data_IF_010708026725
#
_entry.id   IF_010708026725
#
_cell.length_a   1.000
_cell.length_b   1.000
_cell.length_c   1.000
_cell.angle_alpha   90.00
_cell.angle_beta   90.00
_cell.angle_gamma   90.00
#
_symmetry.space_group_name_H-M   'P 1'
#
loop_
_entity.id
_entity.type
_entity.pdbx_description
1 polymer ?
#
# COMPACT_ATOMS: atom_id res chain seq x y z
N UNK A 1 27.34 16.66 -22.76
CA UNK A 1 26.34 15.77 -22.97
C UNK A 1 26.26 14.82 -21.69
N UNK A 2 26.03 14.76 -20.60
CA UNK A 2 25.80 14.07 -19.25
C UNK A 2 25.40 12.41 -19.47
N UNK A 3 25.94 11.87 -19.83
CA UNK A 3 25.44 10.08 -19.43
C UNK A 3 24.57 10.14 -18.92
N UNK A 4 23.04 9.36 -18.83
CA UNK A 4 22.42 9.13 -17.80
C UNK A 4 22.81 7.58 -17.35
N UNK A 5 22.94 8.18 -16.05
CA UNK A 5 23.19 6.41 -15.17
C UNK A 5 22.25 5.39 -15.82
N UNK A 6 23.60 4.10 -16.28
CA UNK A 6 23.14 2.97 -17.39
C UNK A 6 22.23 2.02 -15.91
N UNK A 7 20.86 1.91 -16.09
CA UNK A 7 20.17 0.84 -15.17
C UNK A 7 21.16 0.17 -15.33
N UNK A 8 21.11 -0.99 -14.10
CA UNK A 8 21.88 -2.01 -14.48
C UNK A 8 20.86 -3.52 -14.51
N UNK A 9 19.55 -2.69 -14.11
CA UNK A 9 18.57 -4.17 -14.59
C UNK A 9 17.94 -3.87 -16.07
N UNK A 10 17.88 -5.50 -16.59
CA UNK A 10 17.03 -5.53 -17.57
C UNK A 10 15.59 -4.75 -18.07
N UNK A 11 15.61 -4.61 -19.17
CA UNK A 11 14.66 -4.03 -19.74
C UNK A 11 13.67 -5.46 -19.60
N UNK A 12 12.24 -4.92 -19.13
CA UNK A 12 11.64 -6.30 -18.75
C UNK A 12 10.75 -5.20 -20.18
N UNK A 13 10.30 -6.78 -20.89
CA UNK A 13 9.29 -6.90 -21.64
C UNK A 13 8.27 -7.99 -21.71
N UNK A 14 7.02 -7.54 -21.95
CA UNK A 14 5.93 -9.19 -21.69
C UNK A 14 5.59 -8.97 -23.38
N UNK A 15 4.61 -10.11 -23.20
CA UNK A 15 3.93 -10.18 -24.52
C UNK A 15 2.33 -10.12 -24.30
N UNK A 16 1.75 -10.87 -23.00
CA UNK A 16 0.31 -10.43 -22.61
C UNK A 16 -0.11 -9.00 -21.57
N UNK A 17 0.86 -8.96 -20.84
CA UNK A 17 0.91 -8.10 -19.53
C UNK A 17 2.05 -7.74 -18.87
N UNK A 18 2.26 -6.75 -17.81
CA UNK A 18 3.58 -6.88 -17.07
C UNK A 18 2.56 -5.53 -15.75
N UNK A 19 3.65 -5.61 -14.81
CA UNK A 19 2.97 -5.06 -13.56
C UNK A 19 4.70 -4.27 -13.15
N UNK A 20 4.47 -2.92 -12.73
CA UNK A 20 5.30 -2.28 -11.93
C UNK A 20 5.37 -2.07 -10.62
N UNK A 21 5.99 -1.78 -9.77
CA UNK A 21 5.53 -1.60 -8.25
C UNK A 21 6.46 -1.07 -7.63
N UNK A 22 6.59 -0.62 -6.20
CA UNK A 22 7.47 0.14 -5.74
C UNK A 22 8.32 -0.82 -5.25
N UNK A 23 7.67 -2.23 -4.72
CA UNK A 23 8.73 -3.33 -4.08
C UNK A 23 8.66 -4.84 -5.13
N UNK A 24 9.15 -5.19 -4.94
CA UNK A 24 9.39 -6.77 -5.76
C UNK A 24 8.24 -8.02 -5.44
N UNK A 25 8.35 -7.93 -3.68
CA UNK A 25 6.93 -8.71 -3.50
C UNK A 25 5.70 -7.92 -3.97
N UNK A 26 5.35 -7.05 -4.30
CA UNK A 26 3.86 -6.18 -4.74
C UNK A 26 3.99 -5.66 -6.03
N UNK A 27 5.24 -6.65 -6.82
CA UNK A 27 4.90 -6.35 -7.79
C UNK A 27 4.83 -8.17 -8.97
N UNK A 28 5.05 -9.14 -7.94
CA UNK A 28 5.13 -10.51 -8.14
C UNK A 28 3.58 -10.67 -7.19
N UNK A 29 2.77 -10.11 -6.33
CA UNK A 29 1.64 -10.15 -6.25
C UNK A 29 0.32 -9.89 -7.27
N UNK A 30 0.71 -8.75 -7.76
CA UNK A 30 -0.29 -8.42 -8.95
C UNK A 30 0.27 -8.88 -10.36
N UNK A 31 1.45 -9.91 -10.36
CA UNK A 31 1.78 -10.90 -11.94
C UNK A 31 1.23 -11.92 -11.33
N UNK A 32 1.25 -12.73 -10.22
CA UNK A 32 -0.07 -13.63 -9.77
C UNK A 32 -0.95 -13.46 -10.04
N UNK A 33 -2.13 -12.30 -9.95
CA UNK A 33 -3.21 -12.19 -10.12
C UNK A 33 -3.41 -12.17 -11.71
N UNK A 34 -2.59 -11.57 -12.27
CA UNK A 34 -2.61 -11.55 -13.98
C UNK A 34 -2.68 -13.50 -14.60
N UNK A 35 -1.69 -14.11 -13.76
CA UNK A 35 -1.53 -15.50 -14.12
C UNK A 35 -2.67 -16.43 -13.39
N UNK A 36 -2.84 -16.19 -12.51
CA UNK A 36 -4.40 -17.12 -12.24
C UNK A 36 -5.73 -16.41 -12.66
N UNK A 37 -5.64 -15.45 -13.89
CA UNK A 37 -6.74 -15.20 -14.45
C UNK A 37 -7.60 -13.60 -13.95
N UNK A 38 -6.82 -13.02 -13.42
CA UNK A 38 -7.17 -11.67 -13.17
C UNK A 38 -6.96 -10.84 -14.26
N UNK A 39 -7.75 -9.17 -14.17
CA UNK A 39 -7.80 -8.62 -14.92
C UNK A 39 -7.03 -7.61 -14.47
N UNK A 40 -6.29 -6.49 -15.57
CA UNK A 40 -5.37 -5.15 -14.74
C UNK A 40 -5.67 -4.28 -13.57
N UNK A 41 -6.78 -4.81 -12.95
CA UNK A 41 -7.38 -4.05 -11.95
C UNK A 41 -7.14 -4.81 -10.77
N UNK A 42 -7.62 -5.84 -10.71
CA UNK A 42 -7.32 -7.13 -9.70
C UNK A 42 -5.94 -7.00 -9.76
N UNK A 43 -4.93 -7.23 -10.54
CA UNK A 43 -3.25 -7.21 -10.35
C UNK A 43 -2.82 -5.69 -9.67
N UNK A 44 -3.69 -4.87 -10.05
CA UNK A 44 -3.32 -3.35 -9.63
C UNK A 44 -3.29 -2.98 -8.01
N UNK A 45 -4.87 -3.53 -8.20
CA UNK A 45 -5.20 -3.79 -6.20
C UNK A 45 -4.23 -4.52 -5.49
N UNK A 46 -4.06 -6.17 -6.19
CA UNK A 46 -3.35 -6.93 -5.43
C UNK A 46 -1.74 -6.19 -4.99
N UNK A 47 -1.48 -5.63 -5.69
CA UNK A 47 0.13 -5.09 -5.94
C UNK A 47 -0.09 -3.90 -5.11
N UNK A 48 -1.12 -2.93 -4.98
CA UNK A 48 -1.68 -1.77 -3.75
C UNK A 48 -1.41 -2.14 -2.58
N UNK A 49 -2.31 -2.82 -2.39
CA UNK A 49 -2.37 -3.64 -0.74
C UNK A 49 -1.31 -4.27 -0.31
N UNK A 50 -0.18 -5.29 -1.37
CA UNK A 50 1.15 -5.88 -0.70
C UNK A 50 1.56 -4.63 -0.42
N UNK A 51 2.01 -3.33 -1.22
CA UNK A 51 2.27 -2.40 -0.72
C UNK A 51 2.23 -1.80 0.46
N UNK A 52 1.49 -1.89 1.05
CA UNK A 52 0.84 -1.56 2.11
C UNK A 52 1.31 -2.78 3.26
N UNK A 53 1.74 -3.99 2.84
CA UNK A 53 2.58 -4.46 3.97
C UNK A 53 3.85 -4.61 4.15
N UNK A 54 4.25 -4.44 2.60
CA UNK A 54 6.27 -4.59 2.41
C UNK A 54 7.30 -3.03 2.31
N UNK A 55 6.11 -2.34 2.10
CA UNK A 55 6.88 -0.68 2.09
C UNK A 55 6.20 0.09 2.96
N UNK A 56 5.79 -0.31 4.21
CA UNK A 56 5.01 0.66 5.46
C UNK A 56 5.54 1.80 5.58
N UNK A 57 5.99 2.23 5.39
CA UNK A 57 7.44 3.71 5.04
C UNK A 57 6.56 4.40 4.41
N UNK A 58 6.02 4.02 3.57
CA UNK A 58 5.51 4.96 2.44
C UNK A 58 4.17 4.55 2.05
N UNK A 59 3.53 3.84 2.47
CA UNK A 59 1.92 3.21 2.14
C UNK A 59 1.50 2.77 3.34
N UNK A 60 -0.11 2.85 3.59
CA UNK A 60 -0.66 2.41 4.27
C UNK A 60 -2.14 1.92 3.85
N UNK A 61 -2.61 0.84 4.84
CA UNK A 61 -3.72 0.10 4.02
C UNK A 61 -5.28 1.17 4.77
N UNK A 62 -4.54 1.84 6.63
CA UNK A 62 -5.44 2.99 6.76
C UNK A 62 -5.46 4.30 6.12
N UNK A 63 -4.49 4.48 5.13
CA UNK A 63 -4.05 5.81 4.20
C UNK A 63 -5.11 6.41 3.20
N UNK A 64 -4.39 6.34 1.85
CA UNK A 64 -4.86 6.94 0.78
C UNK A 64 -4.51 6.11 -0.28
N UNK A 65 -5.92 5.87 -1.22
CA UNK A 65 -5.36 5.18 -2.68
C UNK A 65 -5.70 5.79 -3.42
N UNK A 66 -5.17 6.94 -3.87
CA UNK A 66 -5.50 7.48 -5.57
C UNK A 66 -5.78 6.58 -6.65
N UNK A 67 -6.44 6.14 -7.46
CA UNK A 67 -6.75 5.04 -8.65
C UNK A 67 -6.87 5.58 -9.84
N UNK A 68 -6.22 5.65 -11.29
CA UNK A 68 -6.77 5.76 -12.37
C UNK A 68 -6.68 3.99 -13.06
N UNK A 69 -7.86 4.43 -13.85
CA UNK A 69 -8.14 3.24 -14.28
C UNK A 69 -8.34 3.59 -16.00
N UNK A 70 -7.76 3.24 -16.90
CA UNK A 70 -7.85 2.95 -18.54
C UNK A 70 -8.59 1.92 -19.34
N UNK A 71 -10.10 1.80 -19.24
CA UNK A 71 -10.64 0.65 -19.89
C UNK A 71 -10.28 0.79 -21.41
N UNK A 72 -10.10 0.12 -21.70
CA UNK A 72 -9.73 -0.24 -23.63
C UNK A 72 -10.90 -0.41 -23.98
N UNK A 73 -11.97 -1.40 -23.52
CA UNK A 73 -12.69 -1.61 -23.83
C UNK A 73 -13.93 -0.62 -24.45
N UNK A 74 -14.08 0.17 -23.61
CA UNK A 74 -14.87 1.46 -23.18
C UNK A 74 -14.24 2.83 -24.19
N UNK A 75 -12.57 2.54 -24.35
CA UNK A 75 -12.05 3.39 -24.48
C UNK A 75 -12.06 5.12 -23.66
N UNK A 76 -11.97 4.44 -22.54
CA UNK A 76 -12.65 5.87 -21.24
C UNK A 76 -11.31 5.52 -20.36
N UNK A 77 -11.18 7.08 -19.52
CA UNK A 77 -10.41 6.74 -18.18
C UNK A 77 -11.16 7.40 -17.16
N UNK A 78 -11.23 6.50 -16.08
CA UNK A 78 -11.85 6.95 -14.94
C UNK A 78 -10.82 7.01 -13.65
N UNK A 79 -11.38 7.51 -12.61
CA UNK A 79 -10.87 7.86 -11.71
C UNK A 79 -11.28 7.54 -10.69
N UNK A 80 -10.69 7.12 -9.19
CA UNK A 80 -11.27 6.79 -8.05
C UNK A 80 -10.26 7.28 -7.19
N UNK A 81 -11.39 8.59 -6.45
CA UNK A 81 -10.57 9.43 -5.38
C UNK A 81 -9.69 8.71 -4.56
N UNK A 82 -10.37 7.78 -3.59
CA UNK A 82 -9.35 6.92 -2.59
C UNK A 82 -8.90 8.33 -1.69
N UNK A 83 -8.86 9.55 -1.90
CA UNK A 83 -8.22 10.54 -0.71
C UNK A 83 -8.49 10.35 0.85
N UNK A 84 -9.79 10.01 1.27
CA UNK A 84 -10.29 10.76 2.44
C UNK A 84 -10.91 12.15 2.27
N UNK A 85 -11.13 12.22 3.48
CA UNK A 85 -11.71 13.19 3.75
C UNK A 85 -11.35 14.13 5.15
N UNK A 86 -11.32 15.18 5.53
CA UNK A 86 -10.70 15.97 6.27
C UNK A 86 -11.99 15.46 7.66
N UNK A 87 -12.05 15.33 9.12
CA UNK A 87 -13.19 15.33 9.96
C UNK A 87 -13.70 16.31 10.33
N UNK A 88 -15.30 16.92 10.07
CA UNK A 88 -15.99 17.87 9.98
C UNK A 88 -15.06 19.01 10.99
N UNK A 89 -14.55 18.56 12.06
CA UNK A 89 -14.17 19.39 13.24
C UNK A 89 -12.67 20.40 12.40
N UNK A 90 -12.08 19.53 11.70
CA UNK A 90 -10.95 20.15 11.10
C UNK A 90 -11.16 21.34 10.45
N UNK A 91 -11.19 22.38 10.89
CA UNK A 91 -11.55 23.85 9.77
C UNK A 91 -10.14 24.73 9.71
N UNK A 92 -10.27 25.48 8.88
CA UNK A 92 -9.10 26.84 8.80
C UNK A 92 -9.06 26.99 10.13
N UNK A 93 -10.18 27.63 10.17
CA UNK A 93 -10.71 28.45 11.78
C UNK A 93 -9.74 27.78 13.11
N UNK A 94 -10.18 26.48 13.26
CA UNK A 94 -9.40 25.61 14.40
C UNK A 94 -8.45 25.48 14.10
N UNK A 95 -7.36 25.65 13.02
CA UNK A 95 -5.91 25.38 12.81
C UNK A 95 -5.14 26.86 13.52
N UNK A 96 -5.67 27.87 12.66
CA UNK A 96 -5.36 29.33 12.98
C UNK A 96 -5.61 29.88 14.22
N UNK A 97 -6.96 29.55 15.29
CA UNK A 97 -6.55 30.08 16.74
C UNK A 97 -5.75 29.14 17.85
N UNK A 98 -5.68 27.83 17.20
CA UNK A 98 -4.93 26.70 18.32
C UNK A 98 -4.06 26.41 17.80
N UNK A 99 -3.32 26.57 16.71
CA UNK A 99 -2.07 26.13 16.17
C UNK A 99 -1.70 26.59 14.92
N UNK A 100 -2.04 28.34 15.14
CA UNK A 100 -0.91 29.56 14.27
C UNK A 100 -1.24 29.03 12.54
N UNK A 101 -2.37 28.72 12.62
CA UNK A 101 -2.61 28.24 11.27
C UNK A 101 -1.45 27.14 10.52
N UNK A 102 -0.99 26.62 11.42
CA UNK A 102 -0.08 25.13 10.57
C UNK A 102 -0.88 23.79 11.67
N UNK A 103 -0.01 23.19 10.16
CA UNK A 103 -0.80 21.86 11.18
C UNK A 103 0.16 20.99 11.76
N UNK A 104 -0.05 20.39 13.10
CA UNK A 104 0.74 19.75 13.58
C UNK A 104 0.96 18.37 13.54
N UNK A 105 1.75 17.43 14.15
CA UNK A 105 2.55 16.41 13.64
C UNK A 105 1.44 15.47 14.85
N UNK A 106 0.90 14.51 14.34
CA UNK A 106 0.22 13.68 14.83
C UNK A 106 -1.50 13.07 14.45
N UNK A 107 -2.42 13.10 15.21
CA UNK A 107 -3.72 12.80 14.66
C UNK A 107 -4.26 13.81 13.50
N UNK A 108 -4.16 14.91 14.33
CA UNK A 108 -4.80 16.59 13.83
C UNK A 108 -4.32 16.64 11.89
N UNK A 109 -3.41 16.05 11.51
CA UNK A 109 -2.68 16.00 10.30
C UNK A 109 -2.98 14.41 9.21
N UNK A 110 -4.04 13.43 9.83
CA UNK A 110 -4.96 12.70 9.21
C UNK A 110 -6.35 12.86 8.73
N UNK A 111 -6.31 12.15 7.81
CA UNK A 111 -7.41 12.08 7.37
C UNK A 111 -8.50 10.78 7.11
N UNK A 112 -9.83 11.22 7.02
CA UNK A 112 -10.42 9.70 7.57
C UNK A 112 -10.04 8.82 6.33
N UNK A 113 -9.39 7.23 6.72
CA UNK A 113 -8.44 6.47 5.60
C UNK A 113 -9.59 6.05 4.78
N UNK A 114 -9.32 5.83 3.56
CA UNK A 114 -9.89 5.82 2.02
C UNK A 114 -8.90 4.77 0.92
N UNK A 115 -8.19 4.33 1.66
CA UNK A 115 -7.20 3.69 0.68
C UNK A 115 -8.14 1.83 0.37
N UNK A 116 -8.95 1.44 1.91
CA UNK A 116 -9.54 0.54 1.96
C UNK A 116 -10.97 0.36 0.66
N UNK A 117 -11.72 1.37 1.15
CA UNK A 117 -12.75 1.37 0.35
C UNK A 117 -12.62 1.57 -1.22
N UNK A 118 -11.52 2.86 -1.48
CA UNK A 118 -11.13 2.83 -2.87
C UNK A 118 -10.60 1.60 -3.79
N UNK A 119 -9.58 0.42 -2.40
CA UNK A 119 -9.59 -1.24 -3.40
C UNK A 119 -10.67 -1.75 -3.78
N UNK A 120 -11.61 -2.01 -2.32
CA UNK A 120 -13.01 -2.66 -2.52
C UNK A 120 -13.84 -1.57 -3.77
N UNK A 121 -14.08 -0.50 -3.95
CA UNK A 121 -15.01 0.27 -5.20
C UNK A 121 -14.10 -0.35 -6.61
N UNK A 122 -12.91 -0.50 -6.87
CA UNK A 122 -11.80 -0.52 -7.61
C UNK A 122 -12.15 -2.12 -8.38
N UNK A 123 -12.64 -3.00 -7.37
CA UNK A 123 -12.82 -4.65 -7.58
C UNK A 123 -14.20 -4.35 -7.96
N UNK A 124 -14.97 -4.39 -6.47
CA UNK A 124 -16.56 -4.35 -7.11
C UNK A 124 -16.67 -3.58 -8.77
N UNK A 125 -16.43 -2.48 -9.32
CA UNK A 125 -17.04 -1.63 -10.14
C UNK A 125 -16.26 -2.38 -11.81
N UNK A 126 -15.26 -2.77 -11.22
CA UNK A 126 -14.01 -3.27 -12.48
C UNK A 126 -13.03 -4.18 -12.35
N UNK A 127 -12.97 -4.73 -11.09
CA UNK A 127 -12.50 -6.50 -11.33
C UNK A 127 -13.26 -7.27 -11.93
N UNK A 128 -12.49 -8.33 -12.00
CA UNK A 128 -13.23 -9.66 -12.16
C UNK A 128 -12.90 -11.19 -11.29
N UNK A 129 -12.22 -10.80 -10.22
CA UNK A 129 -11.97 -11.61 -8.91
C UNK A 129 -12.94 -11.15 -7.53
N UNK A 130 -13.04 -11.86 -6.64
CA UNK A 130 -13.53 -11.62 -5.68
C UNK A 130 -11.99 -10.99 -4.69
N UNK A 131 -12.60 -10.14 -3.42
CA UNK A 131 -11.58 -9.62 -2.65
C UNK A 131 -10.73 -10.36 -1.88
N UNK A 132 -11.71 -11.61 -1.71
CA UNK A 132 -10.19 -12.96 -1.22
C UNK A 132 -8.90 -13.00 -1.83
N UNK A 133 -9.63 -13.18 -3.43
CA UNK A 133 -8.29 -13.80 -4.14
C UNK A 133 -7.52 -12.62 -4.72
N UNK A 134 -7.85 -11.85 -4.75
CA UNK A 134 -6.94 -9.63 -4.68
C UNK A 134 -5.93 -9.74 -3.89
N UNK A 135 -6.94 -10.33 -2.18
CA UNK A 135 -5.98 -9.74 -1.37
C UNK A 135 -5.68 -10.78 -0.47
N UNK A 136 -5.62 -12.09 -1.29
CA UNK A 136 -4.51 -12.82 -0.79
C UNK A 136 -3.31 -13.09 -0.55
N UNK A 137 -2.28 -12.59 -1.88
CA UNK A 137 -0.38 -12.41 -1.77
C UNK A 137 -0.64 -11.67 -0.84
N UNK A 138 -1.23 -10.48 -0.28
CA UNK A 138 -0.90 -10.02 0.67
C UNK A 138 -0.98 -10.08 1.86
N UNK A 139 -2.14 -10.73 2.04
CA UNK A 139 -2.19 -11.41 3.16
C UNK A 139 -1.44 -12.40 3.82
N UNK A 140 -0.67 -13.54 2.60
CA UNK A 140 0.01 -14.43 2.70
C UNK A 140 1.47 -13.70 2.91
N UNK A 141 1.95 -12.97 2.37
CA UNK A 141 3.23 -11.30 3.30
C UNK A 141 3.00 -11.13 4.72
N UNK A 142 1.59 -10.76 4.81
CA UNK A 142 1.52 -10.25 6.04
C UNK A 142 1.32 -10.78 7.39
N UNK A 143 1.21 -12.47 6.91
CA UNK A 143 1.08 -13.68 8.06
C UNK A 143 2.55 -14.47 8.15
N UNK A 144 2.74 -14.73 6.97
CA UNK A 144 3.86 -15.41 7.33
C UNK A 144 5.38 -14.45 6.73
N UNK A 145 5.40 -13.57 6.92
CA UNK A 145 6.67 -12.31 6.97
C UNK A 145 7.20 -12.52 5.57
N UNK A 146 7.86 -11.50 5.51
CA UNK A 146 8.93 -10.88 4.63
C UNK A 146 10.13 -10.06 4.60
N UNK A 147 10.92 -10.54 4.19
CA UNK A 147 12.75 -10.49 4.62
C UNK A 147 12.46 -8.32 4.47
N UNK A 148 12.98 -7.76 5.51
CA UNK A 148 13.46 -6.35 5.98
C UNK A 148 14.30 -5.99 4.86
N UNK A 149 14.26 -5.03 4.07
CA UNK A 149 15.04 -4.54 3.35
C UNK A 149 16.15 -3.45 3.82
N UNK A 150 17.28 -3.08 2.92
CA UNK A 150 17.86 -2.10 3.29
C UNK A 150 17.41 -0.72 3.98
N UNK A 151 16.08 -0.10 3.14
CA UNK A 151 15.61 0.82 2.86
C UNK A 151 14.43 0.54 4.05
N UNK A 152 13.82 -0.21 4.75
CA UNK A 152 12.86 -0.62 5.49
C UNK A 152 13.98 -0.42 6.85
N UNK A 153 14.86 -1.30 7.04
CA UNK A 153 15.82 -1.55 8.20
C UNK A 153 16.07 0.07 8.78
N UNK A 154 16.62 0.84 7.42
CA UNK A 154 17.27 2.17 7.68
C UNK A 154 16.10 3.29 8.24
N UNK A 155 14.76 2.93 7.77
CA UNK A 155 13.71 4.03 8.04
C UNK A 155 13.06 3.31 9.27
N UNK A 156 13.40 2.94 9.89
CA UNK A 156 13.03 2.14 11.50
C UNK A 156 14.03 2.68 12.22
N UNK A 157 15.42 2.59 11.63
CA UNK A 157 16.66 3.08 12.71
C UNK A 157 16.51 4.19 12.30
N UNK A 158 15.77 4.97 11.74
CA UNK A 158 15.40 6.72 11.79
C UNK A 158 14.80 7.53 13.26
N UNK A 159 14.47 5.94 14.23
CA UNK A 159 13.22 5.88 15.33
C UNK A 159 11.85 6.18 14.96
N UNK A 160 11.12 5.36 15.36
CA UNK A 160 9.78 4.98 15.55
C UNK A 160 8.99 5.71 17.21
N UNK A 161 8.34 6.57 16.77
CA UNK A 161 7.99 7.83 17.89
C UNK A 161 6.80 7.23 18.46
N UNK A 162 6.02 6.38 17.76
CA UNK A 162 4.82 5.50 18.68
C UNK A 162 5.32 4.58 19.47
N UNK A 163 5.13 4.08 20.83
CA UNK A 163 4.86 2.71 21.34
C UNK A 163 4.54 1.47 20.14
N UNK A 164 3.00 1.58 19.98
CA UNK A 164 2.59 1.01 19.18
C UNK A 164 2.69 0.72 18.14
N UNK A 165 3.84 1.52 16.84
CA UNK A 165 4.64 1.21 15.97
C UNK A 165 5.49 0.31 15.98
N UNK A 166 5.92 0.96 17.11
CA UNK A 166 7.50 0.25 17.81
C UNK A 166 7.18 -1.37 17.96
N UNK A 167 6.23 -1.48 18.35
CA UNK A 167 5.86 -3.21 19.13
C UNK A 167 6.19 -4.03 17.57
N UNK A 168 5.37 -3.10 16.24
CA UNK A 168 4.88 -4.36 15.38
C UNK A 168 6.63 -4.37 14.77
N UNK A 169 7.24 -2.88 14.50
CA UNK A 169 8.31 -3.04 13.51
C UNK A 169 9.70 -3.15 14.20
N UNK A 170 9.31 -3.13 15.66
CA UNK A 170 10.64 -3.85 16.54
C UNK A 170 10.11 -4.76 17.46
N UNK A 171 10.02 -6.13 16.67
CA UNK A 171 9.68 -6.74 17.96
C UNK A 171 10.07 -7.38 18.88
N UNK A 172 11.30 -7.69 18.42
CA UNK A 172 12.89 -7.96 19.33
C UNK A 172 13.64 -6.91 20.25
N UNK A 173 13.16 -5.40 20.00
CA UNK A 173 12.92 -4.37 21.09
C UNK A 173 14.32 -3.55 20.13
N UNK A 174 14.84 -3.86 18.54
CA UNK A 174 15.73 -2.95 17.86
C UNK A 174 15.66 -2.97 16.78
N UNK A 175 16.45 -2.42 15.94
CA UNK A 175 15.61 -2.16 14.84
C UNK A 175 16.39 -3.73 13.74
N UNK A 176 15.62 -4.32 12.81
CA UNK A 176 16.04 -5.27 12.29
C UNK A 176 16.96 -5.73 11.51
N UNK A 177 17.51 -6.21 11.57
CA UNK A 177 18.36 -6.50 10.43
C UNK A 177 17.72 -6.96 9.11
N UNK A 178 18.45 -6.41 8.13
CA UNK A 178 18.59 -6.79 6.37
C UNK A 178 18.21 -8.26 6.63
N UNK A 179 17.43 -8.75 5.17
CA UNK A 179 16.76 -10.10 5.51
C UNK A 179 16.21 -10.77 6.48
N UNK A 180 16.21 -9.91 8.00
CA UNK A 180 15.33 -10.57 9.07
C UNK A 180 14.03 -10.88 8.68
N UNK A 181 12.96 -11.53 8.85
CA UNK A 181 11.95 -11.95 8.56
C UNK A 181 10.91 -10.58 9.46
N UNK A 182 9.96 -9.98 8.85
CA UNK A 182 9.10 -9.13 10.08
C UNK A 182 7.51 -9.61 9.17
N UNK A 183 6.86 -10.32 10.46
CA UNK A 183 5.21 -10.61 10.50
C UNK A 183 4.69 -9.67 11.18
N UNK A 184 3.32 -9.23 10.39
CA UNK A 184 2.36 -8.06 10.16
C UNK A 184 1.25 -8.61 10.85
N UNK A 185 1.35 -9.73 12.06
CA UNK A 185 -0.14 -10.52 12.43
C UNK A 185 -1.52 -9.32 12.94
N UNK A 186 -1.44 -8.41 12.84
CA UNK A 186 -2.57 -7.59 13.46
C UNK A 186 -3.05 -7.07 11.50
N UNK A 187 -2.58 -6.87 10.86
CA UNK A 187 -2.62 -6.54 9.93
C UNK A 187 -3.55 -7.91 8.63
N UNK A 188 -2.80 -9.17 9.11
CA UNK A 188 -3.40 -10.39 8.66
C UNK A 188 -4.41 -10.63 9.50
N UNK A 189 -4.55 -10.24 10.20
CA UNK A 189 -6.11 -10.58 11.10
C UNK A 189 -7.14 -9.70 10.29
N UNK A 190 -6.76 -8.42 9.93
CA UNK A 190 -7.54 -7.17 9.85
C UNK A 190 -8.15 -7.99 8.04
N UNK A 191 -7.09 -8.37 7.08
CA UNK A 191 -7.35 -8.79 6.30
C UNK A 191 -8.66 -10.08 6.17
N UNK A 192 -8.27 -10.87 7.06
CA UNK A 192 -8.70 -11.75 7.29
C UNK A 192 -10.50 -11.18 7.73
N UNK A 193 -10.81 -10.81 8.54
CA UNK A 193 -12.09 -10.45 9.06
C UNK A 193 -12.67 -9.20 7.63
N UNK A 194 -12.13 -8.89 6.50
CA UNK A 194 -12.68 -8.43 5.53
C UNK A 194 -12.93 -9.23 4.92
N UNK A 195 -12.59 -10.30 4.67
CA UNK A 195 -12.62 -11.61 3.71
C UNK A 195 -14.23 -11.91 4.36
N UNK A 196 -13.79 -12.20 5.51
CA UNK A 196 -15.45 -12.60 5.94
C UNK A 196 -16.46 -12.16 6.27
N UNK A 197 -16.71 -10.81 5.80
CA UNK A 197 -17.91 -9.81 5.75
C UNK A 197 -18.49 -10.23 4.35
#
# INVERSE_FOLDING_TARGET
>A
MGSSPRSYKPTLMGVKHGVSSGHYHAATAGFRILEEGGNAIDAGVASGIALNVVLPQWTSFGGVAPIMIHSAAKNETITISGLGRWPRAASVVFFERNHGGELPEGILRTVTPAAADAWLTAIELYGTMSFEQVVRPALELAREGFPVTPLLSKYIGKGIRWSSTREIFMPNGSVPQIGEVLVHSELANTFSRMIDV
#
